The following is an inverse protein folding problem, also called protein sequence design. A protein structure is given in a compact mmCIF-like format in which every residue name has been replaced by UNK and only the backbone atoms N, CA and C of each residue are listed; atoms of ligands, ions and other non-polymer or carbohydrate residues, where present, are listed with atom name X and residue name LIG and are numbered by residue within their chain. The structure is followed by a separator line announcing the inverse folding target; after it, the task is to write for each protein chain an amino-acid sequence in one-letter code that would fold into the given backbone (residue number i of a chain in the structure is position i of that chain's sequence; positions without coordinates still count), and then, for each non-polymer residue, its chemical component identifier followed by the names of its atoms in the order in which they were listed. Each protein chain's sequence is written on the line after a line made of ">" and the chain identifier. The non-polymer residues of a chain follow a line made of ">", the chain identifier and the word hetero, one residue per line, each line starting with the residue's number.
data_IF_355242705950
#
_entry.id   IF_355242705950
#
_cell.length_a   1.000
_cell.length_b   1.000
_cell.length_c   1.000
_cell.angle_alpha   90.00
_cell.angle_beta   90.00
_cell.angle_gamma   90.00
#
_symmetry.space_group_name_H-M   'P 1'
#
loop_
_entity.id
_entity.type
_entity.pdbx_description
1 polymer ?
#
# COMPACT_ATOMS: atom_id res chain seq x y z
N UNK A 1 -32.34 -50.02 -6.06
CA UNK A 1 -32.43 -49.02 -6.46
C UNK A 1 -32.38 -48.24 -5.41
N UNK A 2 -32.23 -47.24 -5.42
CA UNK A 2 -31.22 -46.14 -6.39
C UNK A 2 -29.97 -45.21 -5.45
N UNK A 3 -28.94 -45.38 -5.59
CA UNK A 3 -27.88 -44.92 -5.34
C UNK A 3 -27.72 -43.19 -5.77
N UNK A 4 -27.94 -42.33 -4.59
CA UNK A 4 -28.14 -40.70 -4.86
C UNK A 4 -26.36 -40.12 -4.58
N UNK A 5 -26.42 -40.18 -5.33
CA UNK A 5 -24.66 -39.72 -5.76
C UNK A 5 -24.31 -38.13 -5.28
N UNK A 6 -24.16 -37.42 -3.99
CA UNK A 6 -24.12 -36.47 -4.06
C UNK A 6 -22.59 -35.68 -4.25
N UNK A 7 -22.71 -35.47 -5.70
CA UNK A 7 -21.46 -34.35 -6.05
C UNK A 7 -21.16 -33.38 -5.48
N UNK A 8 -20.22 -33.40 -4.91
CA UNK A 8 -19.85 -32.13 -3.86
C UNK A 8 -18.57 -31.30 -5.15
N UNK A 9 -19.40 -30.25 -5.64
CA UNK A 9 -18.26 -29.38 -6.10
C UNK A 9 -17.42 -28.32 -4.96
N UNK A 10 -16.07 -28.77 -5.69
CA UNK A 10 -15.41 -28.24 -4.41
C UNK A 10 -14.81 -26.31 -5.23
N UNK A 11 -15.60 -25.14 -5.48
CA UNK A 11 -15.33 -24.21 -6.00
C UNK A 11 -13.98 -23.68 -5.29
N UNK A 12 -12.94 -23.59 -6.18
CA UNK A 12 -11.39 -23.16 -5.84
C UNK A 12 -11.80 -21.57 -5.81
N UNK A 13 -11.85 -20.74 -5.07
CA UNK A 13 -11.94 -19.37 -5.03
C UNK A 13 -10.29 -19.21 -4.91
N UNK A 14 -9.78 -18.69 -5.99
CA UNK A 14 -8.39 -17.96 -6.48
C UNK A 14 -8.68 -16.57 -5.56
N UNK A 15 -8.60 -16.26 -4.72
CA UNK A 15 -8.51 -15.19 -3.48
C UNK A 15 -7.01 -14.09 -4.66
N UNK A 16 -7.90 -13.62 -5.10
CA UNK A 16 -6.42 -12.69 -6.13
C UNK A 16 -6.18 -11.60 -4.59
N UNK A 17 -4.91 -12.39 -4.40
CA UNK A 17 -4.47 -11.31 -3.41
C UNK A 17 -3.76 -9.73 -4.48
N UNK A 18 -4.70 -8.86 -3.64
CA UNK A 18 -4.18 -7.23 -4.28
C UNK A 18 -2.80 -6.83 -4.13
N UNK A 19 -2.18 -6.76 -5.24
CA UNK A 19 -0.87 -7.20 -5.46
C UNK A 19 -0.28 -6.28 -4.68
N UNK A 20 0.61 -6.21 -3.84
CA UNK A 20 1.86 -5.39 -3.62
C UNK A 20 2.41 -5.23 -4.56
N UNK A 21 3.04 -3.92 -5.02
CA UNK A 21 3.89 -3.66 -6.03
C UNK A 21 5.35 -3.69 -4.99
N UNK A 22 6.31 -4.32 -6.24
CA UNK A 22 7.92 -3.52 -5.81
C UNK A 22 8.36 -2.13 -6.33
N UNK A 23 8.85 -1.31 -5.23
CA UNK A 23 9.39 -0.01 -5.48
C UNK A 23 10.92 -0.29 -6.35
N UNK A 24 11.12 0.77 -7.56
CA UNK A 24 12.63 0.69 -7.31
C UNK A 24 13.12 1.66 -7.01
N UNK A 25 14.61 1.92 -6.01
CA UNK A 25 15.17 2.75 -5.04
C UNK A 25 15.57 4.12 -6.07
N UNK A 26 15.15 4.71 -5.63
CA UNK A 26 15.10 6.02 -6.08
C UNK A 26 14.25 6.58 -7.39
N UNK A 27 13.12 6.31 -7.32
CA UNK A 27 12.40 6.46 -8.31
C UNK A 27 11.14 6.26 -7.27
N UNK A 28 10.54 7.47 -8.26
CA UNK A 28 9.20 7.99 -7.17
C UNK A 28 8.07 7.10 -7.85
N UNK A 29 6.75 7.03 -6.70
CA UNK A 29 6.08 5.89 -6.90
C UNK A 29 4.62 6.93 -6.86
N UNK A 30 3.81 6.96 -7.64
CA UNK A 30 2.56 7.75 -7.57
C UNK A 30 1.74 7.29 -6.82
N UNK A 31 0.99 7.90 -5.27
CA UNK A 31 0.45 7.13 -4.45
C UNK A 31 -0.87 8.37 -4.37
N UNK A 32 -2.01 7.84 -4.89
CA UNK A 32 -3.87 8.03 -4.83
C UNK A 32 -4.26 7.63 -3.28
N UNK A 33 -4.96 8.50 -2.42
CA UNK A 33 -5.50 7.78 -1.55
C UNK A 33 -7.03 8.78 -1.75
N UNK A 34 -7.40 9.06 -2.62
CA UNK A 34 -8.11 9.83 -2.69
C UNK A 34 -8.48 11.26 -2.14
N UNK A 35 -8.88 11.92 -1.64
CA UNK A 35 -9.02 13.57 -0.96
C UNK A 35 -6.88 13.73 -1.03
N UNK A 36 -5.97 12.73 -0.74
CA UNK A 36 -4.87 13.00 -0.83
C UNK A 36 -3.88 12.26 -1.88
N UNK A 37 -3.06 12.98 -2.48
CA UNK A 37 -1.87 12.37 -3.20
C UNK A 37 -0.76 12.49 -2.80
N UNK A 38 0.11 11.71 -3.23
CA UNK A 38 1.54 12.22 -3.35
C UNK A 38 2.35 11.34 -4.32
N UNK A 39 3.81 11.23 -4.09
CA UNK A 39 4.63 10.17 -4.20
C UNK A 39 5.40 9.53 -3.02
N UNK A 40 6.00 8.55 -3.26
CA UNK A 40 6.87 7.63 -2.25
C UNK A 40 8.21 6.98 -3.61
N UNK A 41 9.33 7.21 -2.78
CA UNK A 41 10.81 6.48 -3.05
C UNK A 41 11.26 5.94 -2.02
N UNK A 42 12.48 5.11 -2.18
CA UNK A 42 13.05 4.70 -1.12
C UNK A 42 14.95 4.80 -1.71
N UNK A 43 15.74 4.58 -0.67
CA UNK A 43 17.00 4.88 -0.57
C UNK A 43 17.53 3.66 0.07
N UNK A 44 18.79 3.25 -0.50
CA UNK A 44 19.60 1.86 0.49
C UNK A 44 20.32 2.92 0.92
N UNK A 45 20.14 3.07 2.67
CA UNK A 45 21.41 3.63 3.66
C UNK A 45 22.21 2.64 4.15
N UNK A 46 23.29 2.78 5.18
CA UNK A 46 23.73 1.85 5.77
C UNK A 46 22.83 1.34 7.02
N UNK A 47 22.20 2.28 7.26
CA UNK A 47 21.33 1.63 8.53
C UNK A 47 20.02 1.08 7.86
N UNK A 48 19.53 0.86 6.86
CA UNK A 48 18.59 0.20 6.27
C UNK A 48 17.95 1.08 5.35
N UNK A 49 16.32 0.80 4.68
CA UNK A 49 15.73 0.96 3.88
C UNK A 49 14.84 2.32 4.02
N UNK A 50 15.76 3.63 3.55
CA UNK A 50 15.18 4.44 4.26
C UNK A 50 13.82 5.07 3.08
N UNK A 51 12.58 5.17 3.28
CA UNK A 51 11.27 5.10 2.58
C UNK A 51 11.10 6.93 2.72
N UNK A 52 10.42 7.38 2.07
CA UNK A 52 10.10 8.75 1.78
C UNK A 52 9.43 8.80 0.81
N UNK A 53 7.98 9.87 1.56
CA UNK A 53 6.93 9.91 1.40
C UNK A 53 6.36 10.87 1.50
N UNK A 54 5.79 11.97 0.76
CA UNK A 54 5.32 12.96 0.56
C UNK A 54 3.92 13.03 -0.04
N UNK A 55 2.96 13.88 0.80
CA UNK A 55 1.28 13.94 0.25
C UNK A 55 1.47 15.02 0.82
N UNK A 56 0.11 15.45 -0.47
CA UNK A 56 -0.63 17.12 -0.05
C UNK A 56 -2.35 16.41 -0.13
N UNK A 57 -2.74 17.20 0.35
CA UNK A 57 -4.47 17.76 -0.53
C UNK A 57 -4.66 17.42 -1.83
N UNK A 58 -5.59 16.65 -2.81
CA UNK A 58 -5.76 16.31 -3.69
C UNK A 58 -6.24 17.81 -4.64
N UNK A 59 -7.19 18.55 -3.77
CA UNK A 59 -7.46 19.82 -3.61
C UNK A 59 -6.14 20.70 -3.72
N UNK A 60 -5.88 21.10 -5.00
CA UNK A 60 -4.78 22.22 -4.86
C UNK A 60 -4.93 23.49 -4.06
N UNK A 61 -6.02 24.27 -2.95
CA UNK A 61 -5.87 24.97 -2.15
C UNK A 61 -4.30 24.94 -1.38
N UNK A 62 -4.01 25.90 -0.84
CA UNK A 62 -2.68 26.41 -0.02
C UNK A 62 -2.34 25.66 0.82
N UNK A 63 -2.93 24.27 0.81
CA UNK A 63 -2.03 23.38 2.07
C UNK A 63 -0.67 22.95 1.43
N UNK A 64 -0.23 22.68 2.93
CA UNK A 64 1.05 22.53 3.25
C UNK A 64 1.25 20.93 3.00
N UNK A 65 2.41 20.46 1.92
CA UNK A 65 2.45 19.39 1.70
C UNK A 65 3.50 18.63 2.71
N UNK A 66 2.72 17.33 3.57
CA UNK A 66 3.51 16.60 4.64
C UNK A 66 4.47 15.64 3.92
N UNK A 67 5.33 15.89 4.13
CA UNK A 67 6.62 14.82 4.11
C UNK A 67 7.43 13.75 5.39
N UNK A 68 7.05 12.57 5.41
CA UNK A 68 7.21 11.78 6.18
C UNK A 68 8.45 10.69 5.68
N UNK A 69 9.26 10.49 6.54
CA UNK A 69 10.48 9.71 6.19
C UNK A 69 10.37 8.52 7.49
N UNK A 70 11.23 7.57 7.24
CA UNK A 70 11.53 6.31 7.84
C UNK A 70 12.36 5.62 6.86
N UNK A 71 12.98 5.00 8.14
CA UNK A 71 13.86 3.92 7.75
C UNK A 71 13.46 2.49 8.40
N UNK A 72 12.92 1.47 7.11
CA UNK A 72 12.90 0.47 7.80
C UNK A 72 13.74 -0.97 8.36
N UNK A 73 13.87 -1.32 9.44
CA UNK A 73 14.59 -1.84 9.68
C UNK A 73 13.90 -3.51 8.89
N UNK A 74 14.94 -4.53 8.91
CA UNK A 74 14.11 -6.36 8.53
C UNK A 74 12.79 -6.43 8.70
N UNK A 75 11.78 -6.45 8.01
CA UNK A 75 10.17 -7.11 8.12
C UNK A 75 9.40 -6.19 8.26
N UNK A 76 9.98 -4.33 8.90
CA UNK A 76 8.97 -3.97 8.99
C UNK A 76 8.52 -3.43 8.30
N UNK A 77 7.13 -3.06 8.72
CA UNK A 77 5.91 -2.38 7.53
C UNK A 77 5.73 -1.27 8.80
N UNK A 78 5.45 0.18 7.57
CA UNK A 78 4.90 1.19 8.14
C UNK A 78 3.48 1.86 7.29
N UNK A 79 2.48 1.78 7.64
CA UNK A 79 0.95 2.45 6.83
C UNK A 79 0.93 3.91 6.94
N UNK A 80 0.08 4.54 6.33
CA UNK A 80 -0.17 5.34 6.81
C UNK A 80 -1.96 5.79 5.79
N UNK A 81 -2.92 6.32 6.63
CA UNK A 81 -3.86 6.56 6.61
C UNK A 81 -4.45 7.57 6.58
N UNK A 82 -5.65 7.45 5.56
CA UNK A 82 -6.31 8.91 5.19
C UNK A 82 -7.76 8.41 5.26
N UNK A 83 -8.31 8.84 6.69
CA UNK A 83 -9.90 8.61 7.30
C UNK A 83 -10.83 8.49 6.40
N UNK A 84 -11.46 7.70 6.31
CA UNK A 84 -12.76 7.93 5.53
C UNK A 84 -13.36 8.66 5.60
N UNK A 85 -14.84 8.83 5.30
CA UNK A 85 -16.25 9.90 5.59
C UNK A 85 -16.94 9.32 5.90
N UNK A 86 -18.25 9.49 6.56
CA UNK A 86 -19.45 9.35 7.05
C UNK A 86 -20.14 7.84 5.48
N UNK A 87 -19.98 8.18 4.25
CA UNK A 87 -20.04 7.31 3.40
C UNK A 87 -18.65 6.51 2.18
N UNK A 88 -17.82 6.65 2.81
CA UNK A 88 -16.20 6.82 2.18
C UNK A 88 -15.41 5.73 2.66
N UNK A 89 -14.77 4.74 2.30
CA UNK A 89 -13.92 3.99 2.82
C UNK A 89 -12.73 4.97 3.55
N UNK A 90 -11.98 4.04 4.36
CA UNK A 90 -10.57 5.13 4.56
C UNK A 90 -9.65 4.27 3.62
N UNK A 91 -8.66 4.81 2.84
CA UNK A 91 -7.70 5.10 2.39
C UNK A 91 -6.51 4.53 2.78
N UNK A 92 -5.83 3.37 2.92
CA UNK A 92 -4.04 3.52 3.29
C UNK A 92 -3.07 3.31 2.33
N UNK A 93 -2.29 3.69 2.43
CA UNK A 93 -0.87 2.97 1.95
C UNK A 93 -0.04 2.10 2.56
N UNK A 94 0.71 1.07 2.57
CA UNK A 94 2.05 0.30 3.96
C UNK A 94 3.01 0.06 2.41
N UNK A 95 4.42 0.42 3.43
CA UNK A 95 5.36 0.07 3.08
C UNK A 95 5.87 -0.69 3.59
N UNK A 96 6.57 -1.71 2.91
CA UNK A 96 6.84 -3.20 3.87
C UNK A 96 8.04 -3.44 3.44
N UNK A 97 9.09 -3.78 4.48
CA UNK A 97 10.57 -4.08 3.73
C UNK A 97 10.44 -5.50 3.15
N UNK A 98 10.96 -5.89 2.86
CA UNK A 98 10.73 -7.54 1.95
C UNK A 98 12.39 -7.43 1.85
N UNK A 99 13.31 -8.10 2.76
CA UNK A 99 14.79 -8.55 2.43
C UNK A 99 15.35 -7.13 2.12
N UNK A 100 15.81 -7.04 0.57
CA UNK A 100 16.24 -5.75 0.19
C UNK A 100 15.74 -5.02 -0.81
N UNK A 101 14.52 -5.02 -0.64
CA UNK A 101 13.18 -4.57 -1.40
C UNK A 101 12.29 -3.80 -0.52
N UNK A 102 11.65 -2.45 -1.47
CA UNK A 102 10.82 -2.44 -0.70
C UNK A 102 9.39 -2.66 -1.36
N UNK A 103 8.41 -3.49 -0.57
CA UNK A 103 7.03 -3.36 -1.19
C UNK A 103 5.84 -2.52 -0.59
N UNK A 104 4.99 -1.76 -1.62
CA UNK A 104 4.11 -1.25 -1.66
C UNK A 104 2.20 -1.65 -1.86
N UNK A 105 1.55 -1.21 -0.87
CA UNK A 105 0.58 -1.67 -1.16
C UNK A 105 -0.63 -0.63 -0.84
N UNK A 106 -1.74 -0.61 -1.75
CA UNK A 106 -2.86 0.54 -1.07
C UNK A 106 -3.95 -0.38 -1.08
N UNK A 107 -4.73 0.49 0.30
CA UNK A 107 -6.23 -0.17 0.29
C UNK A 107 -7.17 0.94 0.41
N UNK A 108 -8.41 0.60 -0.54
CA UNK A 108 -9.46 1.68 -0.25
C UNK A 108 -9.44 2.54 -1.32
N UNK A 109 -9.61 2.42 -2.33
CA UNK A 109 -10.00 2.62 -3.62
C UNK A 109 -9.75 1.61 -4.65
#
# INVERSE_FOLDING_TARGET
>A
MRLLSCLAALGLVLATAAGASELNPRQAHSLDLGPVRGSAYYTVEEDGLRVVATLAPADAGAATPLRVVTTLASGQVVSFSVPGTQDGAAASVAFARRGNRVEVASTGF
#
